data_IF_037672896187
#
_entry.id   IF_037672896187
#
_cell.length_a   1.000
_cell.length_b   1.000
_cell.length_c   1.000
_cell.angle_alpha   90.00
_cell.angle_beta   90.00
_cell.angle_gamma   90.00
#
_symmetry.space_group_name_H-M   'P 1'
#
loop_
_entity.id
_entity.type
_entity.pdbx_description
1 polymer ?
#
# COMPACT_ATOMS: atom_id res chain seq x y z
N UNK A 1 -70.60 -2.72 22.43
CA UNK A 1 -70.61 -3.93 21.39
C UNK A 1 -71.16 -2.83 19.44
N UNK A 2 -70.31 -4.13 18.95
CA UNK A 2 -70.38 -3.89 17.45
C UNK A 2 -69.25 -3.06 16.75
N UNK A 3 -68.14 -3.81 15.98
CA UNK A 3 -67.49 -3.48 15.45
C UNK A 3 -67.83 -3.06 13.86
N UNK A 4 -67.30 -2.26 12.74
CA UNK A 4 -67.18 -2.48 11.64
C UNK A 4 -65.57 -1.87 11.41
N UNK A 5 -64.76 -2.52 11.12
CA UNK A 5 -63.60 -2.49 9.62
C UNK A 5 -64.03 -2.45 8.45
N UNK A 6 -63.48 -0.89 7.74
CA UNK A 6 -63.57 -1.43 6.09
C UNK A 6 -61.91 -1.27 5.50
N UNK A 7 -61.21 -2.05 5.34
CA UNK A 7 -59.74 -1.75 4.99
C UNK A 7 -60.47 -1.21 3.14
N UNK A 8 -59.01 -0.41 2.72
CA UNK A 8 -59.08 -0.43 1.24
C UNK A 8 -59.18 1.02 0.41
N UNK A 9 -57.51 1.27 0.14
CA UNK A 9 -57.47 1.81 -1.24
C UNK A 9 -55.98 1.93 -1.55
N UNK A 10 -55.43 0.87 -2.33
CA UNK A 10 -54.46 0.95 -3.20
C UNK A 10 -54.49 1.65 -4.28
N UNK A 11 -53.78 3.07 -4.32
CA UNK A 11 -53.51 3.91 -5.71
C UNK A 11 -51.92 3.92 -5.91
N UNK A 12 -51.07 3.22 -6.61
CA UNK A 12 -50.34 3.73 -7.93
C UNK A 12 -49.81 4.78 -7.91
N UNK A 13 -48.03 5.05 -8.63
CA UNK A 13 -48.42 5.39 -9.82
C UNK A 13 -46.90 4.91 -10.07
N UNK A 14 -46.57 4.14 -11.47
CA UNK A 14 -45.50 3.88 -12.26
C UNK A 14 -45.09 4.89 -12.90
N UNK A 15 -43.98 5.56 -13.04
CA UNK A 15 -43.43 6.06 -14.54
C UNK A 15 -41.90 6.36 -14.21
N UNK A 16 -40.70 5.42 -15.07
CA UNK A 16 -40.11 6.02 -15.83
C UNK A 16 -39.52 7.07 -15.85
N UNK A 17 -38.22 6.98 -16.53
CA UNK A 17 -37.50 7.91 -17.66
C UNK A 17 -35.76 7.51 -17.81
N UNK A 18 -35.30 7.11 -18.84
CA UNK A 18 -34.41 7.12 -18.99
C UNK A 18 -33.34 8.82 -19.48
N UNK A 19 -32.31 8.59 -18.97
CA UNK A 19 -31.15 9.52 -19.73
C UNK A 19 -29.73 8.89 -19.35
N UNK A 20 -29.11 8.43 -20.94
CA UNK A 20 -27.79 8.00 -20.86
C UNK A 20 -27.37 9.48 -20.86
N UNK A 21 -25.92 9.86 -20.56
CA UNK A 21 -25.21 11.22 -21.27
C UNK A 21 -23.87 10.30 -21.00
N UNK A 22 -23.00 9.85 -22.19
CA UNK A 22 -22.00 9.64 -22.00
C UNK A 22 -21.06 11.19 -23.21
N UNK A 23 -19.80 11.69 -22.68
CA UNK A 23 -19.02 12.64 -23.57
C UNK A 23 -18.30 13.22 -21.88
N UNK A 24 -16.91 13.23 -22.62
CA UNK A 24 -15.58 12.67 -23.53
C UNK A 24 -14.74 12.72 -22.79
N UNK A 25 -13.70 11.88 -22.88
CA UNK A 25 -12.05 12.17 -23.02
C UNK A 25 -11.54 13.10 -23.27
N UNK A 26 -10.97 13.67 -22.75
CA UNK A 26 -9.56 14.76 -23.29
C UNK A 26 -8.19 14.01 -23.11
N UNK A 27 -7.44 13.40 -24.40
CA UNK A 27 -6.14 13.46 -25.39
C UNK A 27 -5.54 13.87 -24.21
N UNK A 28 -4.52 12.59 -24.30
CA UNK A 28 -3.17 12.51 -24.03
C UNK A 28 -1.95 14.26 -24.20
N UNK A 29 -1.05 14.95 -23.45
CA UNK A 29 -0.21 15.42 -24.65
C UNK A 29 0.99 15.59 -23.77
N UNK A 30 1.79 14.68 -24.54
CA UNK A 30 2.88 14.65 -24.33
C UNK A 30 3.47 15.30 -24.41
N UNK A 31 4.54 16.40 -23.51
CA UNK A 31 5.43 17.75 -23.74
C UNK A 31 6.37 17.37 -22.79
N UNK A 32 7.53 16.99 -23.53
CA UNK A 32 8.84 16.63 -22.95
C UNK A 32 10.02 18.17 -23.30
N UNK A 33 10.84 18.98 -22.32
CA UNK A 33 11.74 19.54 -22.69
C UNK A 33 13.20 19.00 -22.33
N UNK A 34 14.26 18.81 -23.38
CA UNK A 34 14.96 18.93 -23.96
C UNK A 34 16.27 20.31 -23.01
N UNK A 35 17.13 19.79 -22.58
CA UNK A 35 18.65 20.53 -22.22
C UNK A 35 18.67 21.73 -21.28
N UNK A 36 19.64 21.92 -20.41
CA UNK A 36 21.08 21.44 -20.74
C UNK A 36 21.90 22.80 -19.80
N UNK A 37 23.32 22.42 -18.71
CA UNK A 37 24.06 23.56 -18.69
C UNK A 37 23.87 24.03 -17.34
N UNK A 38 25.20 23.76 -16.56
CA UNK A 38 25.44 23.98 -14.91
C UNK A 38 26.85 23.33 -14.57
N UNK A 39 27.69 23.27 -15.30
CA UNK A 39 28.89 22.86 -14.26
C UNK A 39 29.64 23.70 -13.56
N UNK A 40 29.66 23.90 -12.22
CA UNK A 40 30.52 24.36 -11.68
C UNK A 40 31.29 23.60 -10.58
N UNK A 41 32.89 24.20 -11.08
CA UNK A 41 33.81 23.15 -10.19
C UNK A 41 34.49 24.01 -9.11
N UNK A 42 34.59 23.47 -7.96
CA UNK A 42 35.70 24.62 -7.08
C UNK A 42 35.72 23.48 -5.95
N UNK A 43 36.67 23.65 -5.20
CA UNK A 43 37.77 22.85 -5.12
C UNK A 43 37.99 21.93 -3.50
N UNK A 44 38.51 21.13 -3.35
CA UNK A 44 38.32 20.31 -1.69
C UNK A 44 38.73 19.19 -1.73
N UNK A 45 40.37 19.26 -1.80
CA UNK A 45 41.63 18.60 -1.56
C UNK A 45 41.22 17.20 -1.18
N UNK A 46 41.97 16.87 -2.23
CA UNK A 46 42.41 15.10 -1.97
C UNK A 46 43.43 14.72 -0.93
N UNK A 47 42.68 14.55 0.54
CA UNK A 47 43.71 14.24 1.66
C UNK A 47 44.13 12.87 1.19
N UNK A 48 44.99 12.81 0.06
CA UNK A 48 46.09 11.49 0.40
C UNK A 48 46.09 11.04 2.01
N UNK A 49 45.87 9.99 2.90
CA UNK A 49 46.70 9.17 3.57
C UNK A 49 46.24 7.32 3.17
N UNK A 50 47.03 6.52 3.63
CA UNK A 50 47.67 5.37 3.13
C UNK A 50 46.87 4.24 3.88
N UNK A 51 46.06 3.27 3.78
CA UNK A 51 45.71 2.00 4.80
C UNK A 51 45.27 1.06 3.97
N UNK A 52 46.63 0.33 3.82
CA UNK A 52 46.79 -0.91 3.20
C UNK A 52 45.52 -1.63 3.12
N UNK A 53 45.21 -2.75 1.82
CA UNK A 53 44.37 -3.70 1.58
C UNK A 53 45.44 -4.69 2.41
N UNK A 54 44.35 -5.10 3.75
CA UNK A 54 45.10 -6.26 4.29
C UNK A 54 43.91 -7.54 3.91
N UNK A 55 44.24 -8.01 3.02
CA UNK A 55 43.72 -9.45 2.61
C UNK A 55 44.28 -10.29 3.56
N UNK A 56 43.04 -10.78 4.18
CA UNK A 56 42.88 -12.10 5.44
C UNK A 56 41.81 -13.43 4.82
N UNK A 57 42.39 -14.61 4.68
CA UNK A 57 41.58 -15.27 3.77
C UNK A 57 40.38 -15.95 4.39
N UNK A 58 38.90 -16.17 4.65
CA UNK A 58 38.47 -17.11 4.94
C UNK A 58 37.00 -16.77 4.65
N UNK A 59 36.53 -17.68 4.20
CA UNK A 59 34.95 -18.72 3.81
C UNK A 59 33.72 -17.49 3.70
N UNK A 60 33.40 -17.57 2.29
CA UNK A 60 32.32 -17.20 1.97
C UNK A 60 31.10 -18.25 3.04
N UNK A 61 30.85 -18.36 3.79
CA UNK A 61 29.81 -19.00 5.19
C UNK A 61 28.75 -18.01 5.47
N UNK A 62 27.74 -18.33 5.01
CA UNK A 62 26.31 -17.85 5.69
C UNK A 62 26.21 -16.47 5.37
N UNK A 63 25.00 -15.90 4.47
CA UNK A 63 24.35 -14.56 4.68
C UNK A 63 22.86 -15.43 5.58
N UNK A 64 22.78 -16.16 6.30
CA UNK A 64 21.96 -16.63 7.17
C UNK A 64 21.77 -15.91 7.68
N UNK A 65 20.89 -14.56 8.09
CA UNK A 65 19.91 -13.70 8.64
C UNK A 65 20.58 -12.64 9.13
N UNK A 66 21.06 -11.84 8.39
CA UNK A 66 21.58 -10.11 9.07
C UNK A 66 21.68 -9.51 7.97
N UNK A 67 20.95 -9.19 7.02
CA UNK A 67 20.63 -8.32 6.19
C UNK A 67 19.34 -7.39 7.01
N UNK A 68 19.85 -6.92 8.32
CA UNK A 68 19.26 -6.15 8.97
C UNK A 68 20.35 -4.81 8.55
N UNK A 69 20.40 -3.17 7.75
CA UNK A 69 20.94 -2.17 8.12
C UNK A 69 21.95 -2.21 6.91
N UNK A 70 21.78 -2.12 5.63
CA UNK A 70 22.41 -1.72 4.38
C UNK A 70 21.48 -1.04 3.42
N UNK A 71 20.36 0.00 3.66
CA UNK A 71 19.32 0.23 3.41
C UNK A 71 19.67 1.83 3.03
N UNK A 72 20.35 2.47 3.75
CA UNK A 72 20.87 4.03 3.94
C UNK A 72 21.71 4.48 2.94
N UNK A 73 22.43 3.37 1.89
CA UNK A 73 23.39 3.66 1.08
C UNK A 73 23.08 3.02 -0.30
N UNK A 74 22.48 2.96 -1.12
CA UNK A 74 23.14 3.85 -2.48
C UNK A 74 22.56 4.12 -3.57
N UNK A 75 21.83 5.43 -4.27
CA UNK A 75 21.08 5.72 -5.22
C UNK A 75 19.79 6.05 -4.45
N UNK A 76 19.78 6.88 -4.34
CA UNK A 76 18.33 8.20 -4.25
C UNK A 76 17.80 8.02 -5.43
N UNK A 77 16.17 7.38 -4.91
CA UNK A 77 14.84 7.05 -5.43
C UNK A 77 13.98 6.88 -4.50
N UNK A 78 13.56 6.98 -3.53
CA UNK A 78 12.36 6.80 -2.20
C UNK A 78 11.85 5.73 -2.57
N UNK A 79 12.28 4.13 -2.94
CA UNK A 79 11.59 3.38 -2.92
C UNK A 79 12.95 2.25 -2.10
N UNK A 80 12.76 2.11 -0.84
CA UNK A 80 12.22 0.87 -0.15
C UNK A 80 12.37 -0.44 -0.16
N UNK A 81 13.07 -1.52 -0.30
CA UNK A 81 12.95 -2.25 -0.45
C UNK A 81 11.62 -2.72 0.61
N UNK A 82 10.97 -3.62 0.05
CA UNK A 82 9.56 -4.31 1.02
C UNK A 82 10.31 -5.22 2.11
N UNK A 83 9.83 -4.74 3.13
CA UNK A 83 10.22 -5.62 4.31
C UNK A 83 9.21 -6.99 3.97
N UNK A 84 9.50 -8.14 5.20
CA UNK A 84 8.79 -9.28 5.20
C UNK A 84 8.50 -9.57 6.20
N UNK A 85 7.35 -9.46 7.17
CA UNK A 85 6.76 -10.18 8.36
C UNK A 85 5.83 -11.33 7.93
N UNK A 86 5.13 -12.03 9.47
CA UNK A 86 4.01 -12.88 9.37
C UNK A 86 2.61 -12.00 9.42
N UNK A 87 1.70 -12.76 8.78
CA UNK A 87 0.63 -11.96 9.27
C UNK A 87 -0.13 -12.20 11.32
N UNK A 88 -0.37 -11.68 11.82
CA UNK A 88 -0.85 -11.56 13.61
C UNK A 88 0.44 -11.29 14.41
N UNK A 89 1.79 -10.73 13.74
CA UNK A 89 2.91 -10.15 14.41
C UNK A 89 2.43 -8.87 15.00
N UNK A 90 2.60 -7.75 14.41
CA UNK A 90 2.44 -6.49 14.65
C UNK A 90 2.08 -5.60 13.90
N UNK A 91 1.38 -4.81 14.72
CA UNK A 91 1.07 -3.19 13.35
C UNK A 91 1.85 -2.67 12.67
N UNK A 92 1.67 -2.23 11.77
CA UNK A 92 2.58 -1.83 10.84
C UNK A 92 2.61 -0.17 10.97
N UNK A 93 3.08 0.84 10.52
CA UNK A 93 2.96 2.18 10.88
C UNK A 93 3.76 2.72 10.11
N UNK A 94 3.42 4.07 9.54
CA UNK A 94 4.16 4.86 8.90
C UNK A 94 3.73 6.08 8.27
N UNK A 95 4.14 6.67 7.12
CA UNK A 95 3.35 8.24 7.33
C UNK A 95 4.02 8.71 5.81
N UNK A 96 4.93 9.78 5.52
CA UNK A 96 4.77 10.36 4.08
C UNK A 96 5.27 9.50 3.34
N UNK A 97 5.03 8.93 2.05
CA UNK A 97 5.95 8.53 1.50
C UNK A 97 4.93 6.93 0.39
N UNK A 98 5.69 6.32 0.18
CA UNK A 98 5.35 4.71 -0.24
C UNK A 98 6.11 3.82 0.44
N UNK A 99 4.99 3.27 1.05
CA UNK A 99 6.29 1.97 1.81
C UNK A 99 5.29 0.46 1.51
N UNK A 100 6.11 -0.26 1.01
CA UNK A 100 5.46 -1.79 1.03
C UNK A 100 6.10 -2.44 2.09
N UNK A 101 5.24 -3.63 2.11
CA UNK A 101 5.77 -4.64 3.16
C UNK A 101 4.96 -6.05 2.49
N UNK A 102 5.58 -7.05 2.69
CA UNK A 102 5.25 -8.43 2.55
C UNK A 102 4.49 -9.13 4.06
N UNK A 103 3.68 -9.70 4.00
CA UNK A 103 2.81 -10.53 5.10
C UNK A 103 2.49 -11.91 4.31
N UNK A 104 3.51 -12.73 5.05
CA UNK A 104 3.55 -13.93 5.29
C UNK A 104 2.07 -14.50 5.65
N UNK A 105 1.19 -14.87 5.06
CA UNK A 105 -0.05 -15.78 5.96
C UNK A 105 -0.19 -17.25 5.56
N UNK A 106 0.60 -17.67 5.61
CA UNK A 106 1.16 -19.33 6.02
C UNK A 106 0.33 -20.06 5.02
N UNK A 107 -0.30 -19.89 4.04
CA UNK A 107 -0.55 -20.69 3.04
C UNK A 107 -1.24 -19.72 1.82
N UNK A 108 -1.27 -20.63 0.81
CA UNK A 108 -1.76 -19.56 -0.36
C UNK A 108 -3.08 -20.11 -0.26
N UNK A 109 -3.94 -19.04 -1.74
CA UNK A 109 -5.18 -18.93 -1.40
C UNK A 109 -5.28 -20.19 -2.25
N UNK A 110 -6.83 -20.14 -2.51
CA UNK A 110 -8.32 -19.70 -2.06
C UNK A 110 -7.98 -19.35 -0.48
N UNK A 111 -8.50 -18.30 -0.01
CA UNK A 111 -8.22 -18.03 1.56
C UNK A 111 -8.50 -16.43 1.21
N UNK A 112 -8.98 -16.23 2.94
CA UNK A 112 -9.23 -14.38 3.10
C UNK A 112 -8.88 -14.25 4.09
N UNK A 113 -8.71 -12.97 4.60
CA UNK A 113 -7.98 -12.65 5.93
C UNK A 113 -8.52 -11.01 6.20
N UNK A 114 -8.64 -10.52 7.60
CA UNK A 114 -9.08 -9.18 7.78
C UNK A 114 -7.67 -8.28 7.94
N UNK A 115 -8.32 -7.38 7.22
CA UNK A 115 -7.04 -5.76 7.49
C UNK A 115 -7.56 -4.68 8.07
N UNK A 116 -7.55 -4.38 9.06
CA UNK A 116 -7.09 -3.55 10.01
C UNK A 116 -6.16 -2.33 9.69
N UNK A 117 -7.13 -0.52 9.72
CA UNK A 117 -6.42 0.09 10.00
C UNK A 117 -6.63 1.22 9.94
N UNK A 118 -5.81 2.53 11.06
CA UNK A 118 -6.39 3.64 10.92
C UNK A 118 -5.11 4.75 10.10
N UNK A 119 -6.05 5.90 9.58
CA UNK A 119 -4.95 6.87 8.87
C UNK A 119 -5.08 8.11 8.85
N UNK A 120 -5.98 8.35 10.75
CA UNK A 120 -5.99 9.55 10.92
C UNK A 120 -6.72 10.44 9.99
N UNK A 121 -6.13 12.00 10.49
CA UNK A 121 -7.09 12.72 9.30
C UNK A 121 -6.54 12.83 8.17
N UNK A 122 -5.74 12.90 7.73
CA UNK A 122 -4.86 12.69 6.43
C UNK A 122 -5.20 12.02 5.83
N UNK A 123 -5.45 11.93 4.24
CA UNK A 123 -5.53 11.03 3.60
C UNK A 123 -4.34 10.23 3.22
N UNK A 124 -4.82 8.65 3.16
CA UNK A 124 -3.74 7.69 2.91
C UNK A 124 -4.50 6.78 2.25
N UNK A 125 -3.57 6.11 0.88
CA UNK A 125 -4.06 4.72 0.30
C UNK A 125 -3.42 3.47 0.65
N UNK A 126 -4.44 2.38 1.07
CA UNK A 126 -3.53 1.12 1.58
C UNK A 126 -4.03 0.03 -0.09
N UNK A 127 -2.98 -0.63 -0.61
CA UNK A 127 -3.55 -1.39 -1.88
C UNK A 127 -2.72 -2.46 -1.05
N UNK A 128 -3.36 -3.92 -1.95
CA UNK A 128 -2.89 -5.10 -1.29
C UNK A 128 -2.84 -6.47 -3.02
N UNK A 129 -1.32 -6.71 -2.87
CA UNK A 129 -1.36 -7.65 -3.68
C UNK A 129 -0.73 -8.72 -3.35
N UNK A 130 -1.68 -9.90 -4.12
CA UNK A 130 -1.10 -11.48 -4.50
C UNK A 130 -0.72 -11.63 -5.81
N UNK A 131 0.71 -12.61 -5.65
CA UNK A 131 1.14 -12.59 -6.80
C UNK A 131 1.69 -11.95 -8.12
N UNK A 132 1.64 -10.73 -7.49
CA UNK A 132 1.74 -9.03 -8.41
C UNK A 132 0.64 -8.44 -8.66
N UNK A 133 -0.60 -8.87 -8.45
CA UNK A 133 -1.99 -8.82 -9.25
C UNK A 133 -2.85 -8.37 -8.02
N UNK A 134 -3.32 -6.73 -7.58
CA UNK A 134 -3.90 -6.33 -7.06
C UNK A 134 -5.50 -6.66 -6.78
N UNK A 135 -5.54 -7.51 -5.45
CA UNK A 135 -6.33 -7.87 -5.04
C UNK A 135 -7.45 -6.69 -4.11
N UNK A 136 -7.13 -5.80 -3.57
CA UNK A 136 -7.68 -4.92 -2.99
C UNK A 136 -7.20 -3.03 -2.81
N UNK A 137 -7.92 -2.30 -2.56
CA UNK A 137 -7.79 -1.31 -2.65
C UNK A 137 -8.67 -0.10 -1.69
N UNK A 138 -8.74 0.59 -0.43
CA UNK A 138 -9.23 1.11 0.35
C UNK A 138 -9.35 2.47 -0.53
N UNK A 139 -8.76 3.00 -1.75
CA UNK A 139 -9.02 4.22 -2.01
C UNK A 139 -7.90 5.11 -1.22
N UNK A 140 -8.78 6.09 -1.22
CA UNK A 140 -8.21 7.30 -0.11
C UNK A 140 -8.86 7.40 1.07
N UNK A 141 -8.42 7.35 2.03
CA UNK A 141 -9.14 7.04 3.48
C UNK A 141 -8.57 8.01 4.51
N UNK A 142 -9.21 8.86 5.49
CA UNK A 142 -8.57 9.72 5.97
C UNK A 142 -9.51 11.10 6.20
N UNK A 143 -10.09 11.24 6.95
CA UNK A 143 -10.87 12.31 7.10
C UNK A 143 -11.15 13.17 8.42
N UNK A 144 -11.21 14.17 8.64
CA UNK A 144 -11.77 14.84 10.03
C UNK A 144 -12.94 14.42 10.43
N UNK A 145 -13.74 13.19 9.90
CA UNK A 145 -14.65 12.87 10.66
C UNK A 145 -14.71 11.48 10.88
N UNK A 146 -14.44 10.22 10.67
CA UNK A 146 -13.78 9.04 10.85
C UNK A 146 -12.51 8.51 11.27
N UNK A 147 -11.66 9.57 10.83
CA UNK A 147 -10.06 9.24 10.75
C UNK A 147 -9.66 8.30 10.50
N UNK A 148 -10.08 7.91 9.29
CA UNK A 148 -9.58 7.18 8.17
C UNK A 148 -9.83 5.45 8.61
N UNK A 149 -10.41 5.23 10.28
CA UNK A 149 -10.44 4.18 10.96
C UNK A 149 -11.40 3.17 10.08
N UNK A 150 -11.07 1.98 9.68
CA UNK A 150 -11.50 0.82 8.93
C UNK A 150 -11.32 -0.93 9.32
N UNK A 151 -11.98 -1.42 8.27
CA UNK A 151 -11.20 -2.86 8.50
C UNK A 151 -12.14 -3.52 6.89
N UNK A 152 -11.44 -4.61 6.49
CA UNK A 152 -12.29 -5.15 5.36
C UNK A 152 -11.77 -6.69 5.23
N UNK A 153 -12.65 -7.39 4.80
CA UNK A 153 -12.13 -8.93 4.84
C UNK A 153 -11.62 -9.00 3.14
N UNK A 154 -10.35 -9.54 3.08
CA UNK A 154 -9.53 -9.55 1.20
C UNK A 154 -9.41 -10.70 1.39
N UNK A 155 -10.27 -11.52 0.15
CA UNK A 155 -10.23 -12.23 -0.39
C UNK A 155 -8.68 -11.91 -1.40
N UNK A 156 -7.99 -13.47 -1.12
CA UNK A 156 -7.15 -13.72 -1.64
C UNK A 156 -7.32 -14.98 -2.79
N UNK A 157 -6.94 -14.94 -4.33
CA UNK A 157 -7.65 -15.63 -5.12
C UNK A 157 -6.84 -17.17 -5.20
N UNK A 158 -6.89 -18.12 -5.77
CA UNK A 158 -6.02 -19.29 -6.05
C UNK A 158 -5.03 -19.24 -6.33
N UNK A 159 -3.93 -19.62 -5.93
CA UNK A 159 -2.34 -19.21 -6.80
C UNK A 159 -1.37 -19.52 -5.82
N UNK A 160 -0.23 -19.71 -5.98
CA UNK A 160 0.88 -20.40 -5.43
C UNK A 160 1.92 -19.60 -4.09
N UNK A 161 1.37 -18.67 -4.26
CA UNK A 161 2.19 -17.70 -2.90
C UNK A 161 1.66 -17.58 -1.85
N UNK A 162 2.30 -17.64 -1.17
CA UNK A 162 2.36 -17.99 0.49
C UNK A 162 2.13 -16.14 1.12
N UNK A 163 2.26 -15.41 0.35
CA UNK A 163 2.29 -14.18 0.87
C UNK A 163 1.75 -12.47 0.40
N UNK A 164 1.35 -11.76 0.50
CA UNK A 164 0.62 -10.39 0.04
C UNK A 164 1.91 -9.63 0.47
N UNK A 165 1.87 -8.72 -0.64
CA UNK A 165 2.63 -7.52 -0.81
C UNK A 165 1.61 -6.18 -0.03
N UNK A 166 1.33 -5.48 1.06
CA UNK A 166 0.82 -4.55 1.05
C UNK A 166 1.41 -2.85 1.39
N UNK A 167 1.13 -2.35 0.41
CA UNK A 167 1.13 -1.15 -0.35
C UNK A 167 0.80 0.30 0.52
N UNK A 168 1.43 1.07 1.44
CA UNK A 168 1.06 2.31 1.75
C UNK A 168 1.38 3.28 1.22
N UNK A 169 0.78 4.06 0.60
CA UNK A 169 0.65 5.59 -0.06
C UNK A 169 0.24 6.95 0.93
N UNK A 170 1.17 8.00 1.40
CA UNK A 170 0.83 8.41 2.23
C UNK A 170 1.45 9.94 1.82
N UNK A 171 0.44 10.31 2.19
CA UNK A 171 0.36 11.96 1.70
C UNK A 171 1.76 12.79 2.78
N UNK A 172 1.95 14.45 2.50
CA UNK A 172 2.75 14.91 3.22
C UNK A 172 2.28 14.97 4.54
N UNK A 173 3.02 14.68 5.72
CA UNK A 173 2.55 14.89 6.99
C UNK A 173 1.43 14.02 7.43
N UNK A 174 1.18 12.93 6.95
CA UNK A 174 0.57 11.83 7.28
C UNK A 174 1.19 10.82 8.47
N UNK A 175 0.48 10.08 8.79
CA UNK A 175 0.62 9.29 9.85
C UNK A 175 -0.91 7.90 9.35
N UNK A 176 -0.19 6.83 9.31
CA UNK A 176 -1.17 5.58 9.34
C UNK A 176 -0.82 4.36 9.83
N UNK A 177 -1.34 3.51 10.54
CA UNK A 177 -1.37 2.29 10.66
C UNK A 177 -2.03 1.32 10.67
N UNK A 178 -1.80 0.17 10.39
CA UNK A 178 -2.85 -1.28 9.86
C UNK A 178 -2.42 -2.78 10.30
N UNK A 179 -2.70 -3.68 10.71
CA UNK A 179 -2.59 -5.47 10.78
C UNK A 179 -3.23 -6.21 9.57
N UNK A 180 -2.44 -7.02 9.43
CA UNK A 180 -2.98 -8.18 8.58
C UNK A 180 -2.99 -9.30 9.32
N UNK A 181 -4.59 -9.73 9.30
CA UNK A 181 -4.72 -10.94 10.31
C UNK A 181 -4.17 -11.93 9.82
N UNK A 182 -4.00 -13.19 10.04
CA UNK A 182 -3.93 -14.29 9.64
C UNK A 182 -5.13 -15.19 8.83
N UNK A 183 -5.09 -15.80 7.97
CA UNK A 183 -6.56 -16.38 7.69
C UNK A 183 -6.88 -17.06 8.70
N UNK A 184 -8.22 -17.62 8.60
CA UNK A 184 -8.79 -18.59 9.72
C UNK A 184 -8.83 -19.46 9.00
N UNK A 185 -8.17 -20.89 9.80
CA UNK A 185 -8.27 -22.47 9.47
C UNK A 185 -9.56 -22.75 8.91
#
# INVERSE_FOLDING_TARGET
>A
MSRIRRSGLRVVLTAATVAAVAFGAPVAASAAPTGSAGSNDLPGSVADLPGSVSELPGSVVDLGGRAIDLGSAILGNGSSLPTTQKCDQSRQSGGEGVTSTYHELGRSGPTSFLLDWETFDVPDRIQVFYGGSQIHDTGRIGDSINEGTGSAVVNVPAGSASSVLVRVTGEPGTAWEYTVNCPIL
#
